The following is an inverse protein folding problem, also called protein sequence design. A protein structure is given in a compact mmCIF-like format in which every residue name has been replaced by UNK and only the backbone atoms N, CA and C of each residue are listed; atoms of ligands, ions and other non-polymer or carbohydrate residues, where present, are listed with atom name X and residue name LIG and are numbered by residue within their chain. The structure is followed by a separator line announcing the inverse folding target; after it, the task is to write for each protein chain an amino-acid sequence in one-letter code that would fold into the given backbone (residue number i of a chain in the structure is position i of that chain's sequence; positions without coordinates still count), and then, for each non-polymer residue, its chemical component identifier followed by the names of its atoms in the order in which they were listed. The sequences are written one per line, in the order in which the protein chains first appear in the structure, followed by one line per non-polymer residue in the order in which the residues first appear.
data_IF_325807748048
#
_entry.id   IF_325807748048
#
_cell.length_a   1.000
_cell.length_b   1.000
_cell.length_c   1.000
_cell.angle_alpha   90.00
_cell.angle_beta   90.00
_cell.angle_gamma   90.00
#
_symmetry.space_group_name_H-M   'P 1'
#
loop_
_entity.id
_entity.type
_entity.pdbx_description
1 polymer ?
#
# COMPACT_ATOMS: atom_id res chain seq x y z
N UNK A 1 10.86 6.53 -21.73
CA UNK A 1 10.41 7.69 -20.99
C UNK A 1 11.96 8.29 -20.84
N UNK A 2 11.74 9.13 -20.93
CA UNK A 2 12.91 10.40 -20.85
C UNK A 2 13.30 10.72 -19.33
N UNK A 3 15.08 11.40 -19.95
CA UNK A 3 15.06 11.35 -18.69
C UNK A 3 14.67 12.11 -17.61
N UNK A 4 14.01 13.15 -17.90
CA UNK A 4 13.39 14.39 -17.13
C UNK A 4 12.36 13.19 -16.02
N UNK A 5 11.37 12.56 -16.80
CA UNK A 5 10.16 11.72 -15.99
C UNK A 5 10.62 10.62 -15.53
N UNK A 6 12.01 10.29 -15.23
CA UNK A 6 12.86 9.34 -14.60
C UNK A 6 12.88 10.72 -13.26
N UNK A 7 13.48 11.65 -13.59
CA UNK A 7 13.97 12.23 -12.34
C UNK A 7 12.30 12.82 -11.43
N UNK A 8 11.58 12.79 -12.06
CA UNK A 8 10.43 13.51 -11.73
C UNK A 8 9.49 12.38 -10.58
N UNK A 9 9.67 11.39 -11.16
CA UNK A 9 9.18 10.12 -10.87
C UNK A 9 9.53 9.67 -8.94
N UNK A 10 11.34 9.74 -9.32
CA UNK A 10 12.04 9.99 -8.23
C UNK A 10 11.80 10.69 -6.84
N UNK A 11 11.46 11.75 -7.11
CA UNK A 11 11.12 13.40 -6.32
C UNK A 11 10.10 12.93 -5.65
N UNK A 12 8.73 12.04 -6.56
CA UNK A 12 7.53 12.09 -5.70
C UNK A 12 7.99 10.25 -5.01
N UNK A 13 8.84 10.27 -4.97
CA UNK A 13 8.92 8.47 -4.21
C UNK A 13 8.28 8.60 -3.11
N UNK A 14 9.07 9.78 -2.09
CA UNK A 14 8.72 9.84 -0.70
C UNK A 14 7.47 10.00 -0.74
N UNK A 15 6.76 11.27 -1.42
CA UNK A 15 5.19 11.14 -1.48
C UNK A 15 4.30 9.94 -1.57
N UNK A 16 4.70 9.51 -2.41
CA UNK A 16 4.11 7.52 -2.84
C UNK A 16 4.35 6.86 -1.72
N UNK A 17 5.38 7.05 -0.94
CA UNK A 17 5.75 5.79 0.31
C UNK A 17 4.73 6.84 1.27
N UNK A 18 4.56 7.62 1.54
CA UNK A 18 3.76 8.27 2.63
C UNK A 18 2.50 7.81 1.88
N UNK A 19 1.82 8.51 0.68
CA UNK A 19 0.14 8.19 0.67
C UNK A 19 -0.09 6.36 0.74
N UNK A 20 0.65 5.45 0.36
CA UNK A 20 1.10 3.89 0.95
C UNK A 20 0.68 3.54 2.31
N UNK A 21 1.86 4.77 2.89
CA UNK A 21 1.47 4.36 4.53
C UNK A 21 -0.26 4.76 4.87
N UNK A 22 -0.52 6.07 4.60
CA UNK A 22 -2.10 5.90 4.68
C UNK A 22 -3.47 5.65 4.41
N UNK A 23 -2.84 4.39 3.42
CA UNK A 23 -3.56 3.39 2.73
C UNK A 23 -3.50 2.21 3.33
N UNK A 24 -2.62 1.51 4.30
CA UNK A 24 -2.29 0.66 4.80
C UNK A 24 -3.34 0.67 6.46
N UNK A 25 -3.22 2.12 6.97
CA UNK A 25 -3.63 2.94 8.30
C UNK A 25 -5.29 2.92 8.17
N UNK A 26 -5.77 3.44 6.67
CA UNK A 26 -7.06 3.24 6.42
C UNK A 26 -7.48 2.15 6.70
N UNK A 27 -7.19 0.73 5.89
CA UNK A 27 -7.34 -0.79 6.46
C UNK A 27 -7.06 -1.45 7.57
N UNK A 28 -6.32 -0.72 8.15
CA UNK A 28 -6.37 -1.26 9.85
C UNK A 28 -7.35 -0.56 10.32
N UNK A 29 -7.51 0.64 10.33
CA UNK A 29 -8.58 0.92 10.75
C UNK A 29 -10.13 0.25 10.44
N UNK A 30 -10.28 0.00 9.19
CA UNK A 30 -11.51 -0.11 8.64
C UNK A 30 -11.85 -1.76 8.95
N UNK A 31 -11.10 -2.02 9.18
CA UNK A 31 -10.94 -4.22 9.54
C UNK A 31 -11.32 -3.99 11.30
N UNK A 32 -11.09 -3.03 11.57
CA UNK A 32 -11.35 -3.24 13.69
C UNK A 32 -11.41 -4.64 13.77
N UNK A 33 -10.55 -4.72 13.87
CA UNK A 33 -10.34 -6.56 13.64
C UNK A 33 -10.81 -6.38 15.46
N UNK A 34 -11.87 -7.47 15.81
CA UNK A 34 -12.47 -7.66 16.73
C UNK A 34 -11.71 -9.33 17.31
N UNK A 35 -10.33 -9.33 17.18
CA UNK A 35 -10.25 -11.05 17.45
C UNK A 35 -9.28 -10.59 18.77
N UNK A 36 -9.48 -11.54 19.68
CA UNK A 36 -8.76 -11.30 21.05
C UNK A 36 -7.02 -11.68 20.50
N UNK A 37 -7.23 -12.55 20.35
CA UNK A 37 -5.40 -13.05 19.63
C UNK A 37 -4.80 -12.18 18.17
N UNK A 38 -5.35 -11.04 17.94
CA UNK A 38 -4.82 -10.18 16.87
C UNK A 38 -3.45 -10.19 16.79
N UNK A 39 -2.41 -10.50 15.92
CA UNK A 39 -1.24 -10.43 15.95
C UNK A 39 -1.47 -9.18 14.91
N UNK A 40 -1.21 -8.20 15.42
CA UNK A 40 -0.86 -6.50 14.78
C UNK A 40 0.17 -6.72 13.50
N UNK A 41 1.35 -7.42 13.74
CA UNK A 41 2.22 -7.65 12.58
C UNK A 41 1.55 -8.52 11.48
N UNK A 42 0.70 -9.46 11.95
CA UNK A 42 0.00 -10.25 10.79
C UNK A 42 -1.01 -10.04 9.93
N UNK A 43 -1.37 -8.61 11.07
CA UNK A 43 -2.86 -8.46 10.25
C UNK A 43 -2.41 -7.00 8.76
N UNK A 44 -0.97 -6.46 9.33
CA UNK A 44 -0.45 -5.55 8.59
C UNK A 44 -0.17 -6.34 7.28
N UNK A 45 1.02 -7.39 7.16
CA UNK A 45 1.16 -7.92 6.04
C UNK A 45 0.52 -8.88 5.37
N UNK A 46 -0.83 -8.99 6.39
CA UNK A 46 -2.32 -9.25 5.31
C UNK A 46 -2.70 -8.29 4.51
N UNK A 47 -2.73 -6.86 4.82
CA UNK A 47 -3.28 -5.28 4.18
C UNK A 47 -2.56 -5.49 3.28
N UNK A 48 -0.86 -5.76 3.30
CA UNK A 48 0.22 -5.38 2.42
C UNK A 48 -0.01 -6.17 1.35
N UNK A 49 0.08 -7.48 1.29
CA UNK A 49 -0.34 -8.48 0.44
C UNK A 49 -1.62 -7.82 -0.59
N UNK A 50 -2.32 -7.92 0.19
CA UNK A 50 -3.75 -7.22 -0.10
C UNK A 50 -3.89 -6.08 -1.38
N UNK A 51 -3.21 -5.22 -0.90
CA UNK A 51 -2.32 -3.74 -1.39
C UNK A 51 -1.94 -4.22 -2.68
N UNK A 52 -0.69 -4.91 -2.84
CA UNK A 52 0.17 -5.40 -3.26
C UNK A 52 -0.90 -5.77 -5.17
N UNK A 53 -1.64 -7.69 -4.37
CA UNK A 53 -2.35 -7.65 -5.52
C UNK A 53 -3.51 -6.90 -6.31
N UNK A 54 -3.88 -5.55 -5.35
CA UNK A 54 -5.02 -4.99 -6.23
C UNK A 54 -3.90 -4.08 -7.24
N UNK A 55 -2.78 -3.79 -7.07
CA UNK A 55 -1.56 -3.37 -7.87
C UNK A 55 -1.76 -3.60 -9.10
N UNK A 56 -0.96 -5.17 -8.56
CA UNK A 56 -0.85 -5.83 -9.53
C UNK A 56 -2.03 -6.51 -10.83
N UNK A 57 -3.62 -6.14 -10.43
CA UNK A 57 -4.61 -5.99 -11.18
C UNK A 57 -4.54 -5.41 -11.37
N UNK A 58 -4.68 -3.99 -10.62
CA UNK A 58 -4.52 -2.50 -11.76
C UNK A 58 -3.65 -2.45 -12.94
N UNK A 59 -2.40 -3.23 -13.12
CA UNK A 59 -1.38 -3.46 -13.89
C UNK A 59 -1.33 -4.06 -14.91
N UNK A 60 -2.56 -5.10 -14.81
CA UNK A 60 -2.97 -6.17 -15.64
C UNK A 60 -4.08 -5.33 -16.03
N UNK A 61 -5.03 -4.22 -16.22
CA UNK A 61 -5.85 -3.55 -17.08
C UNK A 61 -7.17 -4.19 -15.76
N UNK A 62 -7.37 -4.96 -15.23
CA UNK A 62 -8.69 -5.42 -14.42
C UNK A 62 -8.98 -4.69 -13.51
#
# INVERSE_FOLDING_TARGET
MSDMQHIEIERYHDEIIHDMRKLVEKYRKAMDWDIPENNEIEADQLIFDAIQHALDSIKQGK
#
